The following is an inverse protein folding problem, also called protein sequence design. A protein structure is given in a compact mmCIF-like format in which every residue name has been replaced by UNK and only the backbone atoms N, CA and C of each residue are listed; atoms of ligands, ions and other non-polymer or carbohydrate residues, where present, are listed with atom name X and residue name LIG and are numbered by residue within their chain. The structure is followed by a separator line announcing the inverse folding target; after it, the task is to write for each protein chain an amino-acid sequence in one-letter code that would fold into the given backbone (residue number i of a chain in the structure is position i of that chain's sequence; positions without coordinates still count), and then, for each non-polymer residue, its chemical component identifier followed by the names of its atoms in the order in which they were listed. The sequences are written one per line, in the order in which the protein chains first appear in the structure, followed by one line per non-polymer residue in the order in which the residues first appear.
data_IF_829333266064
#
_entry.id   IF_829333266064
#
_cell.length_a   1.000
_cell.length_b   1.000
_cell.length_c   1.000
_cell.angle_alpha   90.00
_cell.angle_beta   90.00
_cell.angle_gamma   90.00
#
_symmetry.space_group_name_H-M   'P 1'
#
loop_
_entity.id
_entity.type
_entity.pdbx_description
1 polymer ?
#
# COMPACT_ATOMS: atom_id res chain seq x y z
N UNK A 1 -35.31 29.92 59.31
CA UNK A 1 -35.47 30.20 57.56
C UNK A 1 -33.79 29.25 57.35
N UNK A 2 -33.98 27.63 57.06
CA UNK A 2 -32.49 26.89 56.65
C UNK A 2 -32.61 27.13 55.00
N UNK A 3 -31.64 27.47 54.67
CA UNK A 3 -31.35 27.50 54.02
C UNK A 3 -30.32 26.17 53.47
N UNK A 4 -31.09 25.21 52.39
CA UNK A 4 -30.54 24.61 51.71
C UNK A 4 -29.95 24.58 50.52
N UNK A 5 -28.24 24.39 50.46
CA UNK A 5 -27.72 24.40 49.46
C UNK A 5 -27.31 23.45 48.35
N UNK A 6 -27.82 23.35 47.41
CA UNK A 6 -27.87 22.31 46.77
C UNK A 6 -26.40 22.85 45.64
N UNK A 7 -25.94 22.03 46.01
CA UNK A 7 -24.53 21.75 45.22
C UNK A 7 -25.00 21.19 43.96
N UNK A 8 -24.81 21.55 42.97
CA UNK A 8 -24.70 20.84 41.31
C UNK A 8 -23.65 20.59 41.12
N UNK A 9 -23.05 19.40 41.38
CA UNK A 9 -21.83 18.76 40.44
C UNK A 9 -21.97 18.76 39.08
N UNK A 10 -21.22 19.35 38.50
CA UNK A 10 -21.70 19.00 36.96
C UNK A 10 -20.56 18.50 36.50
N UNK A 11 -20.68 17.03 36.01
CA UNK A 11 -19.83 15.40 35.82
C UNK A 11 -19.64 15.97 34.03
N UNK A 12 -18.52 16.58 33.89
CA UNK A 12 -18.38 16.74 32.81
C UNK A 12 -17.31 15.65 32.45
N UNK A 13 -18.48 14.63 31.19
CA UNK A 13 -18.03 13.62 30.97
C UNK A 13 -16.89 14.35 29.64
N UNK A 14 -15.61 13.80 29.78
CA UNK A 14 -14.69 14.24 28.88
C UNK A 14 -14.87 12.72 27.95
N UNK A 15 -15.01 13.09 26.70
CA UNK A 15 -15.40 12.59 25.43
C UNK A 15 -13.69 11.73 24.77
N UNK A 16 -13.15 10.59 25.55
CA UNK A 16 -11.78 10.85 24.57
C UNK A 16 -12.24 9.90 23.72
N UNK A 17 -11.94 11.18 22.49
CA UNK A 17 -11.89 10.45 20.76
C UNK A 17 -10.87 9.99 20.67
N UNK A 18 -11.05 8.21 20.45
CA UNK A 18 -9.99 7.42 20.58
C UNK A 18 -9.81 7.87 19.32
N UNK A 19 -8.15 8.33 18.58
CA UNK A 19 -7.94 8.60 17.13
C UNK A 19 -8.05 6.90 16.55
N UNK A 20 -8.77 6.85 15.06
CA UNK A 20 -9.00 6.13 14.79
C UNK A 20 -7.74 5.28 14.32
N UNK A 21 -7.10 4.13 14.21
CA UNK A 21 -6.09 3.72 13.52
C UNK A 21 -6.16 3.54 12.25
N UNK A 22 -5.00 4.49 11.19
CA UNK A 22 -5.66 4.43 10.02
C UNK A 22 -3.88 4.11 9.28
N UNK A 23 -4.00 3.22 8.33
CA UNK A 23 -2.55 2.62 7.53
C UNK A 23 -3.34 3.34 5.78
N UNK A 24 -2.65 4.25 5.34
CA UNK A 24 -2.47 4.05 3.96
C UNK A 24 -1.31 4.11 2.91
N UNK A 25 -1.16 3.36 1.77
CA UNK A 25 -0.29 3.28 1.22
C UNK A 25 -0.58 3.08 -0.47
N UNK A 26 0.74 3.36 -1.12
CA UNK A 26 1.00 4.06 -2.80
C UNK A 26 1.74 2.85 -2.87
N UNK A 27 2.15 2.36 -4.16
CA UNK A 27 2.98 1.61 -5.00
C UNK A 27 3.75 2.90 -5.97
N UNK A 28 5.29 3.10 -6.25
CA UNK A 28 5.95 3.93 -6.85
C UNK A 28 7.33 3.49 -7.15
N UNK A 29 7.45 3.82 -7.76
CA UNK A 29 9.34 3.83 -8.49
C UNK A 29 10.49 4.38 -7.89
N UNK A 30 9.78 5.20 -6.77
CA UNK A 30 10.63 6.21 -5.75
C UNK A 30 10.20 7.20 -5.09
N UNK A 31 10.34 8.41 -4.28
CA UNK A 31 10.27 9.09 -3.33
C UNK A 31 9.64 10.03 -4.32
N UNK A 32 10.13 10.60 -5.38
CA UNK A 32 9.60 12.09 -6.13
C UNK A 32 9.05 11.38 -7.53
N UNK A 33 8.46 10.00 -7.52
CA UNK A 33 7.86 9.38 -8.75
C UNK A 33 6.30 9.22 -7.85
N UNK A 34 5.99 9.41 -9.57
CA UNK A 34 4.39 9.78 -9.29
C UNK A 34 3.41 7.94 -8.69
N UNK A 35 2.56 7.66 -7.96
CA UNK A 35 2.20 6.70 -7.64
C UNK A 35 1.74 6.32 -9.02
N UNK A 36 1.68 4.84 -9.51
CA UNK A 36 0.87 4.22 -10.27
C UNK A 36 0.60 2.67 -9.78
N UNK A 37 -0.25 2.10 -10.91
CA UNK A 37 -1.07 1.04 -10.49
C UNK A 37 -0.07 -0.15 -11.78
N UNK A 38 0.75 0.25 -12.48
CA UNK A 38 1.48 -0.31 -13.26
C UNK A 38 2.50 0.32 -13.60
N UNK A 39 3.41 -0.89 -13.60
CA UNK A 39 4.81 -0.67 -14.07
C UNK A 39 5.61 -1.61 -15.37
N UNK A 40 6.47 -1.48 -15.70
CA UNK A 40 7.14 -2.47 -16.95
C UNK A 40 8.23 -3.09 -16.51
N UNK A 41 8.09 -4.29 -17.07
CA UNK A 41 8.80 -5.19 -16.53
C UNK A 41 10.63 -5.03 -15.70
N UNK A 42 10.97 -4.36 -16.44
CA UNK A 42 12.42 -3.42 -16.40
C UNK A 42 12.52 -2.68 -15.22
N UNK A 43 11.59 -1.98 -14.61
CA UNK A 43 11.86 -1.09 -13.72
C UNK A 43 12.90 -1.61 -12.40
N UNK A 44 13.98 -0.89 -11.98
CA UNK A 44 14.50 -1.09 -11.58
C UNK A 44 14.47 -1.99 -9.83
N UNK A 45 13.49 -1.11 -9.34
CA UNK A 45 13.21 -0.97 -8.03
C UNK A 45 11.44 -0.81 -7.60
N UNK A 46 10.42 -1.03 -6.94
CA UNK A 46 9.62 -0.71 -6.32
C UNK A 46 9.17 -0.29 -4.94
N UNK A 47 8.34 0.70 -5.01
CA UNK A 47 8.25 1.01 -3.25
C UNK A 47 6.64 0.99 -2.79
N UNK A 48 6.44 -0.01 -1.47
CA UNK A 48 4.80 0.57 -0.55
C UNK A 48 5.46 1.41 -0.08
N UNK A 49 5.47 3.12 0.03
CA UNK A 49 5.49 3.66 0.49
C UNK A 49 3.91 3.70 1.62
N UNK A 50 4.13 4.13 2.54
CA UNK A 50 2.77 3.86 3.21
C UNK A 50 2.78 5.42 4.74
N UNK A 51 2.23 5.57 4.96
CA UNK A 51 2.00 6.52 6.34
C UNK A 51 0.67 5.92 7.23
N UNK A 52 1.39 5.98 8.56
CA UNK A 52 -0.11 5.76 9.66
C UNK A 52 -0.33 7.36 10.58
N UNK A 53 -1.64 6.89 10.78
CA UNK A 53 -1.84 7.53 12.09
C UNK A 53 -2.78 7.01 13.41
N UNK A 54 -2.97 7.24 14.22
CA UNK A 54 -3.19 6.62 15.68
C UNK A 54 -1.86 5.29 15.82
N UNK A 55 -0.83 5.21 15.38
CA UNK A 55 0.45 4.17 15.69
C UNK A 55 0.73 4.91 16.88
N UNK A 56 1.63 4.02 17.58
CA UNK A 56 2.52 3.68 19.00
C UNK A 56 3.60 3.86 19.02
N UNK A 57 4.62 4.03 20.04
CA UNK A 57 6.26 3.72 19.81
C UNK A 57 5.73 1.92 19.86
N UNK A 58 6.92 1.46 19.08
CA UNK A 58 6.75 0.36 19.09
C UNK A 58 5.51 -0.86 18.24
N UNK A 59 4.65 -0.45 18.05
CA UNK A 59 3.89 -0.65 17.08
C UNK A 59 4.85 -1.32 15.84
N UNK A 60 4.27 -2.87 15.20
CA UNK A 60 5.04 -3.27 14.22
C UNK A 60 4.29 -3.16 12.74
N UNK A 61 4.81 -2.75 11.55
CA UNK A 61 4.11 -2.60 10.45
C UNK A 61 5.17 -3.79 10.00
N UNK A 62 5.01 -4.60 9.18
CA UNK A 62 4.85 -5.87 8.57
C UNK A 62 4.42 -5.27 6.80
N UNK A 63 5.22 -5.52 6.30
CA UNK A 63 4.81 -5.48 4.40
C UNK A 63 5.39 -7.03 3.99
N UNK A 64 4.51 -7.39 3.33
CA UNK A 64 4.47 -8.78 2.72
C UNK A 64 4.08 -8.24 1.18
N UNK A 65 5.39 -8.56 0.21
CA UNK A 65 5.23 -8.89 -1.22
C UNK A 65 4.70 -10.16 -1.41
N UNK A 66 3.56 -9.85 -2.86
CA UNK A 66 2.83 -11.23 -2.69
C UNK A 66 2.52 -11.24 -4.51
N UNK A 67 2.84 -12.30 -4.91
CA UNK A 67 2.15 -12.12 -6.54
C UNK A 67 1.14 -13.37 -7.13
N UNK A 68 0.50 -12.54 -7.30
CA UNK A 68 -1.14 -13.35 -7.27
C UNK A 68 -1.46 -13.67 -8.08
N UNK A 69 -0.71 -13.84 -9.45
CA UNK A 69 -0.73 -14.35 -10.56
C UNK A 69 0.35 -13.35 -11.74
N UNK A 70 0.79 -14.69 -11.92
CA UNK A 70 2.35 -14.48 -13.00
C UNK A 70 2.42 -15.56 -13.95
N UNK A 71 1.29 -16.04 -14.10
CA UNK A 71 0.90 -17.25 -14.94
C UNK A 71 2.00 -18.26 -14.57
N UNK A 72 3.26 -18.40 -15.28
CA UNK A 72 4.06 -20.09 -14.91
C UNK A 72 4.92 -19.56 -14.15
N UNK A 73 5.72 -18.34 -14.38
CA UNK A 73 6.59 -17.60 -13.07
C UNK A 73 6.63 -18.20 -11.87
N UNK A 74 5.15 -18.51 -11.44
CA UNK A 74 5.29 -19.43 -9.75
C UNK A 74 4.13 -19.17 -9.71
N UNK A 75 3.61 -19.82 -8.72
CA UNK A 75 2.17 -20.69 -8.04
C UNK A 75 1.48 -19.18 -7.92
N UNK A 76 0.28 -19.34 -7.81
CA UNK A 76 -0.64 -17.73 -7.03
C UNK A 76 -0.35 -17.76 -6.13
N UNK A 77 -0.83 -16.42 -5.27
CA UNK A 77 -0.19 -16.21 -4.05
C UNK A 77 0.86 -16.28 -3.53
N UNK A 78 2.17 -16.64 -4.86
CA UNK A 78 3.40 -16.70 -3.77
C UNK A 78 3.81 -15.58 -3.11
N UNK A 79 3.82 -15.74 -2.08
CA UNK A 79 4.77 -14.63 -1.23
C UNK A 79 6.14 -14.31 -1.34
N UNK A 80 6.78 -13.34 -2.34
CA UNK A 80 8.16 -13.11 -2.81
C UNK A 80 9.02 -12.38 -1.40
N UNK A 81 8.75 -11.48 -0.68
CA UNK A 81 9.73 -11.00 0.45
C UNK A 81 8.95 -10.36 1.29
N UNK A 82 8.77 -10.24 2.38
CA UNK A 82 8.53 -9.70 3.44
C UNK A 82 9.43 -8.46 4.31
N UNK A 83 9.49 -7.66 5.57
CA UNK A 83 9.96 -6.83 6.02
C UNK A 83 9.34 -6.11 7.26
N UNK A 84 9.76 -5.85 8.46
CA UNK A 84 9.09 -5.16 9.70
C UNK A 84 9.59 -3.71 9.61
N UNK A 85 8.79 -3.06 9.92
CA UNK A 85 9.51 -1.83 10.67
C UNK A 85 8.63 -1.66 11.64
N UNK A 86 9.27 -0.74 12.80
CA UNK A 86 8.78 -0.43 14.08
C UNK A 86 8.39 0.82 14.39
N UNK A 87 7.12 1.25 14.24
CA UNK A 87 7.00 2.56 14.66
C UNK A 87 7.66 3.35 16.07
N UNK A 88 7.97 4.81 15.94
CA UNK A 88 8.78 5.60 16.90
C UNK A 88 7.58 6.54 17.47
N UNK A 89 6.40 6.64 16.36
CA UNK A 89 5.75 7.94 16.86
C UNK A 89 4.10 7.68 16.54
N UNK A 90 3.44 8.73 16.92
CA UNK A 90 2.05 8.54 16.57
C UNK A 90 1.70 8.67 15.25
N UNK A 91 2.42 9.58 14.44
CA UNK A 91 1.96 9.45 12.83
C UNK A 91 3.29 9.22 12.11
N UNK A 92 3.50 7.66 12.08
CA UNK A 92 5.04 6.88 11.37
C UNK A 92 4.42 6.79 10.23
N UNK A 93 5.66 6.92 9.23
CA UNK A 93 5.50 6.58 7.52
C UNK A 93 7.12 6.05 7.09
N UNK A 94 6.60 5.20 5.90
CA UNK A 94 8.09 4.82 5.67
C UNK A 94 8.10 4.24 4.66
N UNK A 95 8.76 3.03 3.63
CA UNK A 95 8.53 2.31 3.20
C UNK A 95 9.04 0.92 3.21
N UNK A 96 8.59 0.08 2.07
CA UNK A 96 8.99 -1.63 1.92
C UNK A 96 9.56 -1.25 0.45
N UNK A 97 10.36 -2.38 0.35
CA UNK A 97 10.45 -1.87 -1.09
C UNK A 97 11.39 -3.76 -1.72
N UNK A 98 10.78 -3.49 -3.23
CA UNK A 98 11.71 -4.98 -3.33
C UNK A 98 12.43 -4.59 -4.62
N UNK A 99 13.69 -4.92 -4.56
CA UNK A 99 14.50 -4.74 -6.26
C UNK A 99 13.69 -5.80 -7.47
N UNK A 100 13.97 -5.30 -8.41
CA UNK A 100 13.91 -6.14 -9.71
C UNK A 100 14.81 -7.72 -9.39
N UNK A 101 13.59 -8.61 -9.81
CA UNK A 101 14.78 -9.96 -10.04
C UNK A 101 15.96 -9.88 -10.84
N UNK A 102 16.55 -11.01 -11.12
CA UNK A 102 17.67 -10.92 -11.93
C UNK A 102 17.13 -11.05 -13.11
N UNK A 103 16.12 -12.07 -13.56
CA UNK A 103 15.55 -12.33 -14.72
C UNK A 103 14.32 -11.27 -15.28
N UNK A 104 13.88 -10.22 -14.32
CA UNK A 104 13.12 -9.01 -14.63
C UNK A 104 12.04 -9.72 -13.71
N UNK A 105 10.87 -8.88 -13.62
CA UNK A 105 10.01 -8.66 -13.42
C UNK A 105 8.96 -9.42 -13.97
N UNK A 106 8.49 -10.64 -13.61
CA UNK A 106 7.29 -11.47 -14.43
C UNK A 106 5.95 -10.74 -14.65
N UNK A 107 5.61 -11.13 -15.92
CA UNK A 107 3.93 -10.05 -16.47
C UNK A 107 3.32 -10.56 -15.39
N UNK A 108 2.65 -10.18 -14.78
CA UNK A 108 0.77 -9.86 -14.03
C UNK A 108 0.57 -9.56 -13.03
N UNK A 109 0.11 -9.76 -12.11
CA UNK A 109 -0.89 -8.91 -10.72
C UNK A 109 -0.30 -9.50 -9.53
N UNK A 110 -0.13 -7.98 -8.81
CA UNK A 110 0.84 -8.38 -7.53
C UNK A 110 -0.12 -7.37 -6.54
N UNK A 111 0.29 -7.64 -5.16
CA UNK A 111 -0.11 -6.87 -4.40
C UNK A 111 0.92 -6.57 -2.99
N UNK A 112 0.81 -5.80 -1.72
CA UNK A 112 1.69 -5.81 -0.86
C UNK A 112 0.51 -5.46 0.16
N UNK A 113 0.45 -6.53 1.22
CA UNK A 113 -0.19 -6.52 2.43
C UNK A 113 0.88 -6.12 3.28
N UNK A 114 -0.13 -4.52 3.93
CA UNK A 114 0.50 -4.45 5.17
C UNK A 114 -0.07 -4.50 6.34
N UNK A 115 0.59 -5.41 7.17
CA UNK A 115 0.08 -5.20 8.52
C UNK A 115 0.25 -4.28 10.04
N UNK A 116 -0.67 -3.75 10.78
CA UNK A 116 -0.08 -3.30 12.02
C UNK A 116 -0.65 -4.44 13.10
N UNK A 117 0.24 -5.03 13.88
CA UNK A 117 0.09 -5.40 14.93
C UNK A 117 -0.35 -7.03 14.41
N UNK A 118 0.27 -7.59 13.48
CA UNK A 118 -0.54 -8.57 12.80
C UNK A 118 -2.17 -8.29 12.25
N UNK A 119 -2.54 -7.53 12.03
CA UNK A 119 -3.60 -7.00 11.75
C UNK A 119 -3.55 -6.34 10.15
N UNK A 120 -4.30 -7.40 9.19
CA UNK A 120 -4.47 -6.50 7.65
C UNK A 120 -4.77 -5.13 8.34
N UNK A 121 -4.04 -4.19 7.18
CA UNK A 121 -4.44 -2.49 7.69
C UNK A 121 -4.41 -2.38 6.14
N UNK A 122 -3.83 -2.29 4.97
CA UNK A 122 -4.05 -2.14 3.77
C UNK A 122 -3.43 -2.85 2.61
N UNK A 123 -3.63 -2.99 1.44
CA UNK A 123 -3.14 -3.85 0.30
C UNK A 123 -3.46 -3.15 -0.95
N UNK A 124 -2.15 -2.26 -1.04
CA UNK A 124 -2.59 -1.75 -2.62
C UNK A 124 -1.63 -2.97 -3.67
N UNK A 125 -2.70 -2.81 -4.50
CA UNK A 125 -2.56 -4.03 -5.52
C UNK A 125 -1.67 -3.36 -7.09
N UNK A 126 -1.33 -3.74 -7.67
CA UNK A 126 -0.76 -3.06 -8.69
C UNK A 126 0.07 -4.68 -10.25
N UNK A 127 0.04 -3.54 -11.12
CA UNK A 127 0.19 -5.09 -12.34
C UNK A 127 1.90 -4.93 -12.99
N UNK A 128 2.87 -5.84 -13.11
CA UNK A 128 3.70 -5.55 -14.09
C UNK A 128 3.27 -5.57 -15.42
N UNK A 129 3.33 -5.14 -16.85
CA UNK A 129 2.89 -5.13 -17.89
C UNK A 129 3.92 -5.92 -18.89
N UNK A 130 3.83 -6.29 -19.50
CA UNK A 130 4.23 -7.05 -20.59
C UNK A 130 5.13 -5.94 -21.96
N UNK A 131 5.61 -5.35 -22.26
CA UNK A 131 6.11 -4.35 -23.15
C UNK A 131 5.75 -4.99 -24.37
N UNK A 132 5.36 -6.16 -24.55
CA UNK A 132 5.31 -6.32 -25.48
C UNK A 132 4.03 -6.87 -26.23
N UNK A 133 2.91 -6.81 -25.45
CA UNK A 133 1.49 -6.29 -25.13
C UNK A 133 1.43 -5.14 -25.89
N UNK A 134 1.83 -4.04 -24.79
CA UNK A 134 1.37 -2.97 -25.22
C UNK A 134 1.41 -2.40 -27.16
N UNK A 135 2.53 -2.65 -27.36
CA UNK A 135 2.81 -2.14 -28.75
C UNK A 135 1.81 -3.16 -29.65
N UNK A 136 1.57 -3.70 -29.44
CA UNK A 136 0.43 -4.76 -30.31
C UNK A 136 -0.78 -4.07 -30.03
N UNK A 137 -1.44 -3.60 -28.75
CA UNK A 137 -2.68 -2.76 -28.50
C UNK A 137 -2.55 -1.25 -28.75
N UNK A 138 -1.04 -0.36 -28.93
CA UNK A 138 -1.10 0.76 -29.57
C UNK A 138 -1.15 0.97 -31.25
N UNK A 139 -0.91 -0.25 -31.47
CA UNK A 139 -0.54 -0.96 -33.44
C UNK A 139 -2.16 -0.94 -34.09
N UNK A 140 -3.20 -1.40 -33.58
CA UNK A 140 -4.72 -1.38 -33.37
C UNK A 140 -5.35 -0.12 -33.96
N UNK A 141 -4.77 0.87 -33.45
CA UNK A 141 -5.53 1.93 -33.85
C UNK A 141 -5.10 2.94 -34.33
N UNK A 142 -4.52 2.85 -36.01
CA UNK A 142 -4.27 3.28 -37.32
C UNK A 142 -4.67 2.80 -37.94
N UNK A 143 -6.19 2.26 -38.21
CA UNK A 143 -6.20 1.35 -39.40
C UNK A 143 -8.10 1.16 -39.72
N UNK A 144 -8.69 2.68 -39.76
CA UNK A 144 -10.10 2.63 -40.48
C UNK A 144 -10.04 4.19 -41.04
N UNK A 145 -9.81 4.35 -42.04
CA UNK A 145 -10.65 6.06 -42.36
C UNK A 145 -9.87 6.61 -43.48
N UNK A 146 -9.76 6.07 -44.98
CA UNK A 146 -10.53 6.80 -46.06
C UNK A 146 -10.36 6.35 -46.85
N UNK A 147 -11.23 5.77 -47.06
CA UNK A 147 -12.19 5.57 -48.94
C UNK A 147 -13.39 5.94 -49.25
N UNK A 148 -13.16 7.59 -50.18
CA UNK A 148 -14.51 7.43 -51.07
C UNK A 148 -13.97 9.03 -51.03
#
# INVERSE_FOLDING_TARGET
MKHLFVLLITISASVLQAQSLKVEAIIAEGQDSKPATAFAQDVPKLYAFFRSAGTHAGDKLRGVWIADDVGSAAPKETTIDQAILTADSNNFYGAFSLTKPTKGWPAGKYHVDIYLNDKLAVSPEFTITDAAKEKEDAGEKDGDGENN
#
